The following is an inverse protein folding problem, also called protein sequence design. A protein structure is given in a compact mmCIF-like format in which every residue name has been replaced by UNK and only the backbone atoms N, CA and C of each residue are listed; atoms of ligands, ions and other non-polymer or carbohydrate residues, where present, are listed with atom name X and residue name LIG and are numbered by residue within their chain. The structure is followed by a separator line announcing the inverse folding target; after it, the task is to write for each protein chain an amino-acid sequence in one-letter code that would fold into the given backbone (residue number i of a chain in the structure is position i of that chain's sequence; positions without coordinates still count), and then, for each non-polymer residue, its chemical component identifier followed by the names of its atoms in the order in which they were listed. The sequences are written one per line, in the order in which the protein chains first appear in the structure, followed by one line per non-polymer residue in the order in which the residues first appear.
data_IF_692745419468
#
_entry.id   IF_692745419468
#
_cell.length_a   1.000
_cell.length_b   1.000
_cell.length_c   1.000
_cell.angle_alpha   90.00
_cell.angle_beta   90.00
_cell.angle_gamma   90.00
#
_symmetry.space_group_name_H-M   'P 1'
#
loop_
_entity.id
_entity.type
_entity.pdbx_description
1 polymer ?
#
# COMPACT_ATOMS: atom_id res chain seq x y z
N UNK A 1 53.95 32.88 -16.50
CA UNK A 1 52.69 32.64 -15.49
C UNK A 1 52.07 31.26 -17.09
N UNK A 2 52.43 30.29 -16.58
CA UNK A 2 51.84 29.14 -17.48
C UNK A 2 50.43 29.38 -17.49
N UNK A 3 49.96 29.34 -18.52
CA UNK A 3 48.40 28.93 -18.96
C UNK A 3 48.46 27.80 -19.07
N UNK A 4 47.17 27.51 -17.64
CA UNK A 4 46.80 25.86 -17.31
C UNK A 4 45.79 26.02 -18.66
N UNK A 5 46.09 24.95 -19.16
CA UNK A 5 45.14 24.01 -20.38
C UNK A 5 44.28 23.79 -19.91
N UNK A 6 43.03 24.31 -20.16
CA UNK A 6 41.95 24.21 -19.50
C UNK A 6 41.38 23.35 -20.43
N UNK A 7 41.38 22.79 -21.52
CA UNK A 7 40.95 22.00 -22.55
C UNK A 7 41.54 20.64 -21.78
N UNK A 8 42.69 20.07 -21.72
CA UNK A 8 43.05 19.27 -21.30
C UNK A 8 42.97 18.53 -20.05
N UNK A 9 42.21 19.57 -18.68
CA UNK A 9 41.80 18.94 -17.31
C UNK A 9 40.15 19.00 -17.59
N UNK A 10 39.74 19.45 -19.12
CA UNK A 10 38.33 19.29 -18.94
C UNK A 10 38.23 17.92 -19.46
N UNK A 11 38.79 17.51 -20.60
CA UNK A 11 38.99 16.32 -20.94
C UNK A 11 39.24 14.84 -20.36
N UNK A 12 40.25 15.43 -19.36
CA UNK A 12 40.76 14.46 -18.49
C UNK A 12 39.27 14.04 -16.88
N UNK A 13 38.86 15.23 -16.93
CA UNK A 13 37.39 14.81 -15.93
C UNK A 13 36.51 14.37 -16.44
N UNK A 14 36.51 14.72 -17.68
CA UNK A 14 35.13 13.77 -18.59
C UNK A 14 35.66 12.58 -18.70
N UNK A 15 37.08 11.99 -18.96
CA UNK A 15 36.93 10.60 -19.27
C UNK A 15 37.28 10.06 -17.87
N UNK A 16 37.73 10.63 -16.62
CA UNK A 16 37.55 9.97 -15.32
C UNK A 16 36.28 9.70 -15.06
N UNK A 17 35.25 10.69 -15.47
CA UNK A 17 33.80 10.39 -15.28
C UNK A 17 33.29 9.23 -15.30
N UNK A 18 33.18 9.26 -17.25
CA UNK A 18 33.26 8.29 -17.80
C UNK A 18 33.39 6.64 -17.00
N UNK A 19 34.86 6.72 -17.27
CA UNK A 19 35.64 5.61 -16.41
C UNK A 19 34.43 5.32 -15.02
N UNK A 20 34.34 5.75 -14.01
CA UNK A 20 33.29 6.12 -12.83
C UNK A 20 32.09 5.21 -12.76
N UNK A 21 31.36 5.75 -14.27
CA UNK A 21 30.36 5.51 -14.73
C UNK A 21 30.02 4.23 -15.17
N UNK A 22 30.65 3.29 -16.39
CA UNK A 22 31.46 2.14 -16.60
C UNK A 22 31.56 1.30 -15.52
N UNK A 23 32.47 1.60 -14.55
CA UNK A 23 32.81 1.12 -13.15
C UNK A 23 31.26 0.69 -12.46
N UNK A 24 30.52 1.67 -12.28
CA UNK A 24 29.26 1.33 -11.46
C UNK A 24 28.01 0.46 -12.10
N UNK A 25 28.19 0.98 -13.25
CA UNK A 25 27.33 0.29 -14.46
C UNK A 25 27.32 -1.52 -14.24
N UNK A 26 28.64 -1.75 -14.78
CA UNK A 26 29.53 -2.99 -14.56
C UNK A 26 29.40 -3.46 -13.43
N UNK A 27 29.12 -2.48 -11.75
CA UNK A 27 28.88 -3.45 -10.47
C UNK A 27 27.96 -3.74 -10.13
N UNK A 28 26.27 -2.57 -10.81
CA UNK A 28 25.15 -3.09 -10.92
C UNK A 28 24.72 -4.56 -12.00
N UNK A 29 25.51 -4.34 -12.93
CA UNK A 29 25.16 -5.60 -13.62
C UNK A 29 25.29 -7.05 -13.16
N UNK A 30 26.75 -6.85 -12.25
CA UNK A 30 27.05 -8.03 -11.52
C UNK A 30 26.37 -8.03 -10.09
N UNK A 31 25.76 -7.31 -9.99
CA UNK A 31 24.54 -7.65 -8.58
C UNK A 31 23.24 -8.06 -9.02
N UNK A 32 22.85 -7.52 -10.09
CA UNK A 32 21.84 -7.93 -10.87
C UNK A 32 21.46 -9.69 -11.13
N UNK A 33 22.84 -10.07 -11.73
CA UNK A 33 23.37 -11.54 -12.28
C UNK A 33 23.28 -12.21 -11.15
N UNK A 34 23.61 -11.65 -10.04
CA UNK A 34 23.59 -12.74 -8.62
C UNK A 34 22.14 -13.60 -8.35
N UNK A 35 21.59 -12.82 -9.22
CA UNK A 35 19.81 -13.20 -8.67
C UNK A 35 19.04 -13.11 -9.57
N UNK A 36 19.75 -13.21 -11.06
CA UNK A 36 18.48 -13.54 -12.23
C UNK A 36 18.42 -14.95 -11.79
N UNK A 37 16.80 -15.25 -12.11
CA UNK A 37 16.42 -16.73 -11.48
C UNK A 37 15.59 -17.21 -12.69
N UNK A 38 16.14 -18.51 -13.40
CA UNK A 38 15.04 -18.66 -14.56
C UNK A 38 13.82 -19.62 -14.58
N UNK A 39 13.68 -19.64 -13.01
CA UNK A 39 12.14 -20.04 -12.90
C UNK A 39 11.14 -19.10 -12.28
N UNK A 40 11.59 -17.74 -12.68
CA UNK A 40 10.92 -16.44 -12.68
C UNK A 40 10.29 -16.01 -11.11
N UNK A 41 8.89 -15.97 -11.44
CA UNK A 41 7.98 -15.96 -10.72
C UNK A 41 7.51 -17.57 -9.40
N UNK A 42 8.28 -18.96 -10.37
CA UNK A 42 7.89 -19.37 -9.43
C UNK A 42 8.84 -19.78 -8.78
N UNK A 43 9.84 -18.89 -7.99
CA UNK A 43 10.27 -18.83 -7.11
C UNK A 43 9.61 -18.54 -5.47
N UNK A 44 8.55 -18.22 -6.06
CA UNK A 44 7.05 -18.18 -4.82
C UNK A 44 6.15 -18.77 -5.03
N UNK A 45 5.60 -19.23 -3.61
CA UNK A 45 4.26 -19.56 -4.00
C UNK A 45 3.42 -18.59 -3.20
N UNK A 46 2.18 -18.21 -4.70
CA UNK A 46 1.61 -17.36 -4.16
C UNK A 46 0.18 -18.09 -3.15
N UNK A 47 -0.07 -17.71 -2.15
CA UNK A 47 -0.72 -18.07 -1.05
C UNK A 47 -2.22 -18.24 -1.54
N UNK A 48 -2.72 -17.46 -1.99
CA UNK A 48 -4.19 -17.61 -2.43
C UNK A 48 -4.28 -18.61 -3.25
N UNK A 49 -3.42 -19.38 -3.76
CA UNK A 49 -3.72 -20.91 -4.85
C UNK A 49 -3.26 -21.74 -4.18
N UNK A 50 -2.27 -21.69 -3.19
CA UNK A 50 -1.83 -22.96 -2.26
C UNK A 50 -3.06 -24.18 -2.11
N UNK A 51 -2.81 -25.05 -1.75
CA UNK A 51 -3.37 -26.36 -1.19
C UNK A 51 -3.25 -26.35 -0.10
N UNK A 52 -1.77 -26.54 0.77
CA UNK A 52 -1.21 -26.80 1.92
C UNK A 52 -2.28 -25.88 3.10
N UNK A 53 -2.53 -26.65 4.03
CA UNK A 53 -3.26 -25.81 5.18
C UNK A 53 -2.26 -24.93 5.82
N UNK A 54 -0.99 -25.29 5.97
CA UNK A 54 0.04 -24.54 6.78
C UNK A 54 0.23 -23.73 6.42
N UNK A 55 0.38 -23.40 4.95
CA UNK A 55 0.55 -22.33 4.17
C UNK A 55 -0.57 -21.11 3.95
N UNK A 56 -1.88 -21.99 3.97
CA UNK A 56 -2.94 -20.85 4.07
C UNK A 56 -2.76 -20.71 5.41
N UNK A 57 -2.85 -20.53 6.40
CA UNK A 57 -2.42 -20.02 7.75
C UNK A 57 -2.30 -18.50 7.62
N UNK A 58 -0.51 -18.75 6.63
CA UNK A 58 -0.87 -17.25 6.19
C UNK A 58 -1.82 -15.91 6.09
N UNK A 59 -2.78 -16.55 5.08
CA UNK A 59 -3.99 -15.74 4.91
C UNK A 59 -5.23 -15.48 5.64
N UNK A 60 -5.26 -16.06 7.13
CA UNK A 60 -5.89 -15.74 7.66
C UNK A 60 -6.13 -14.05 7.93
N UNK A 61 -7.05 -13.40 8.14
CA UNK A 61 -7.55 -12.42 8.65
C UNK A 61 -7.58 -12.50 9.99
N UNK A 62 -6.69 -11.29 10.75
CA UNK A 62 -6.32 -11.57 12.12
C UNK A 62 -7.68 -10.41 12.85
N UNK A 63 -8.03 -9.46 12.05
CA UNK A 63 -8.78 -8.12 12.67
C UNK A 63 -10.29 -8.28 12.23
N UNK A 64 -10.55 -9.27 12.15
CA UNK A 64 -12.22 -9.79 12.20
C UNK A 64 -13.02 -8.90 13.07
N UNK A 65 -13.68 -8.37 12.96
CA UNK A 65 -14.87 -8.20 14.13
C UNK A 65 -16.36 -8.12 14.06
N UNK A 66 -17.58 -7.88 14.47
CA UNK A 66 -18.66 -8.11 14.32
C UNK A 66 -19.08 -7.45 12.90
N UNK A 67 -18.38 -6.01 12.21
CA UNK A 67 -19.09 -5.56 11.41
C UNK A 67 -18.95 -6.72 9.95
N UNK A 68 -17.93 -7.65 10.10
CA UNK A 68 -17.15 -8.59 9.07
C UNK A 68 -18.14 -9.15 8.71
N UNK A 69 -19.22 -9.50 9.56
CA UNK A 69 -20.01 -10.37 9.04
C UNK A 69 -21.53 -9.85 8.77
N UNK A 70 -21.64 -8.56 8.88
CA UNK A 70 -22.97 -7.51 8.38
C UNK A 70 -23.27 -8.59 6.60
N UNK A 71 -24.24 -8.30 6.28
CA UNK A 71 -24.97 -9.01 5.13
C UNK A 71 -25.81 -7.73 4.39
N UNK A 72 -25.27 -6.95 3.64
CA UNK A 72 -26.59 -6.46 2.66
C UNK A 72 -26.62 -6.94 1.83
N UNK A 73 -26.09 -8.00 0.77
CA UNK A 73 -26.81 -8.26 -0.47
C UNK A 73 -27.28 -9.68 0.14
N UNK A 74 -28.43 -9.99 -1.09
CA UNK A 74 -29.04 -11.02 -0.65
C UNK A 74 -28.86 -11.59 -2.19
N UNK A 75 -29.11 -13.02 -2.58
CA UNK A 75 -29.28 -13.83 -3.65
C UNK A 75 -30.56 -13.21 -4.80
N UNK A 76 -29.71 -13.08 -5.86
CA UNK A 76 -31.03 -12.57 -6.76
C UNK A 76 -30.81 -11.32 -6.68
N UNK A 77 -30.75 -10.55 -5.87
CA UNK A 77 -30.88 -8.74 -5.39
C UNK A 77 -30.41 -8.41 -6.66
N UNK A 78 -31.22 -7.29 -7.26
CA UNK A 78 -30.66 -6.42 -8.13
C UNK A 78 -30.15 -4.82 -7.57
N UNK A 79 -29.08 -4.32 -7.69
CA UNK A 79 -28.85 -2.99 -7.64
C UNK A 79 -28.04 -2.21 -8.44
N UNK A 80 -27.66 -0.46 -8.74
CA UNK A 80 -27.39 -0.01 -9.75
C UNK A 80 -26.22 -0.03 -9.64
N UNK A 81 -24.88 0.15 -8.50
CA UNK A 81 -23.68 0.17 -8.54
C UNK A 81 -22.82 -0.82 -7.31
N UNK A 82 -22.13 -1.55 -8.06
CA UNK A 82 -21.32 -2.35 -7.69
C UNK A 82 -19.94 -2.32 -7.44
N UNK A 83 -19.35 -1.92 -6.10
CA UNK A 83 -17.99 -1.20 -6.19
C UNK A 83 -17.20 -2.68 -5.51
N UNK A 84 -16.04 -3.34 -6.01
CA UNK A 84 -14.94 -4.23 -6.04
C UNK A 84 -13.96 -3.49 -5.13
N UNK A 85 -13.85 -3.20 -4.10
CA UNK A 85 -13.04 -3.06 -3.11
C UNK A 85 -13.36 -1.85 -2.20
N UNK A 86 -13.22 -2.08 -0.61
CA UNK A 86 -13.40 -0.91 0.14
C UNK A 86 -12.20 -0.10 0.53
N UNK A 87 -10.73 -0.28 -0.20
CA UNK A 87 -10.21 0.27 -0.22
C UNK A 87 -10.35 2.03 -0.65
N UNK A 88 -8.96 2.36 -0.17
CA UNK A 88 -8.98 4.31 -0.64
C UNK A 88 -9.21 4.26 -2.23
N UNK A 89 -9.31 3.97 -3.06
CA UNK A 89 -9.98 3.82 -4.21
C UNK A 89 -11.26 3.48 -4.24
N UNK A 90 -11.67 2.51 -3.71
CA UNK A 90 -13.44 1.99 -3.94
C UNK A 90 -13.83 3.10 -3.51
N UNK A 91 -13.40 3.67 -2.16
CA UNK A 91 -13.91 4.66 -1.92
C UNK A 91 -14.30 5.63 -2.00
N UNK A 92 -12.99 6.16 -2.62
CA UNK A 92 -13.03 7.36 -3.91
C UNK A 92 -14.26 7.58 -4.65
N UNK A 93 -14.02 6.75 -5.51
CA UNK A 93 -15.03 6.09 -6.45
C UNK A 93 -16.51 6.47 -6.12
N UNK A 94 -17.09 5.87 -5.08
CA UNK A 94 -18.63 5.60 -4.68
C UNK A 94 -18.42 7.44 -3.96
N UNK A 95 -17.44 7.76 -3.10
CA UNK A 95 -17.54 9.66 -3.10
C UNK A 95 -18.14 10.22 -4.44
N UNK A 96 -16.98 9.95 -5.27
CA UNK A 96 -17.57 11.10 -6.69
C UNK A 96 -18.38 10.18 -7.12
N UNK A 97 -19.31 9.37 -7.32
CA UNK A 97 -20.28 8.82 -7.70
C UNK A 97 -21.40 9.62 -6.70
N UNK A 98 -21.34 9.63 -5.36
CA UNK A 98 -22.24 10.74 -4.27
C UNK A 98 -22.20 12.04 -4.96
N UNK A 99 -21.46 12.41 -4.86
CA UNK A 99 -21.17 13.79 -5.83
C UNK A 99 -21.49 13.96 -6.62
N UNK A 100 -21.36 13.16 -7.94
CA UNK A 100 -22.23 13.09 -9.14
C UNK A 100 -24.01 12.96 -8.93
N UNK A 101 -24.71 13.03 -7.82
CA UNK A 101 -25.79 12.94 -7.85
C UNK A 101 -26.40 11.97 -7.61
N UNK A 102 -25.59 10.60 -7.61
CA UNK A 102 -25.57 9.16 -7.23
C UNK A 102 -26.10 9.05 -5.62
N UNK A 103 -27.67 8.52 -4.93
CA UNK A 103 -27.90 8.30 -3.77
C UNK A 103 -26.70 7.07 -3.31
N UNK A 104 -26.79 7.53 -2.14
CA UNK A 104 -25.18 6.69 -1.82
C UNK A 104 -26.76 5.41 -0.85
N UNK A 105 -27.66 5.48 -0.74
CA UNK A 105 -28.19 4.07 -0.60
C UNK A 105 -27.89 2.70 -2.09
N UNK A 106 -27.62 3.15 -2.90
CA UNK A 106 -27.91 2.87 -4.79
C UNK A 106 -25.90 2.17 -4.53
N UNK A 107 -25.24 2.43 -3.39
CA UNK A 107 -24.10 2.61 -4.02
C UNK A 107 -23.12 1.21 -2.85
N UNK A 108 -22.87 0.10 -3.50
CA UNK A 108 -22.18 -1.04 -2.41
C UNK A 108 -20.91 -1.58 -2.92
N UNK A 109 -20.30 -1.44 -1.80
CA UNK A 109 -19.35 -1.91 -1.37
C UNK A 109 -18.93 -3.30 -1.27
N UNK A 110 -17.66 -3.79 -1.76
CA UNK A 110 -17.37 -5.41 -1.85
C UNK A 110 -15.98 -5.47 -1.35
N UNK A 111 -15.65 -6.12 -0.64
CA UNK A 111 -14.05 -6.31 -0.07
C UNK A 111 -13.73 -8.12 0.64
N UNK A 112 -12.52 -8.51 0.06
CA UNK A 112 -12.26 -9.43 0.59
C UNK A 112 -11.91 -9.16 2.19
N UNK A 113 -11.62 -8.12 2.52
CA UNK A 113 -10.90 -8.12 3.79
C UNK A 113 -12.17 -8.04 4.64
N UNK A 114 -11.78 -8.40 6.10
CA UNK A 114 -13.18 -7.92 6.88
C UNK A 114 -13.65 -6.37 7.31
N UNK A 115 -12.95 -5.55 6.72
CA UNK A 115 -13.37 -4.54 6.97
C UNK A 115 -13.16 -3.11 5.80
N UNK A 116 -13.03 -1.84 6.07
CA UNK A 116 -12.85 -0.87 5.08
C UNK A 116 -11.28 -0.65 5.20
N UNK A 117 -10.81 0.07 4.39
CA UNK A 117 -9.58 0.22 4.52
C UNK A 117 -8.12 0.08 3.49
N UNK A 118 -8.53 -1.39 2.90
CA UNK A 118 -7.80 -2.03 2.00
C UNK A 118 -6.55 -2.30 2.74
N UNK A 119 -5.53 -1.80 1.61
CA UNK A 119 -3.88 -1.73 2.32
C UNK A 119 -3.82 -2.02 3.85
N UNK A 120 -4.44 0.00 4.05
CA UNK A 120 -4.82 0.09 5.79
C UNK A 120 -5.68 -0.47 6.49
N UNK A 121 -6.38 -1.63 6.04
CA UNK A 121 -7.28 -2.85 7.11
C UNK A 121 -6.22 -3.90 6.82
N UNK A 122 -5.30 -4.46 6.28
CA UNK A 122 -4.52 -5.57 6.21
C UNK A 122 -3.57 -5.25 6.76
N UNK A 123 -2.59 -4.33 6.82
CA UNK A 123 -1.34 -3.76 7.17
C UNK A 123 -0.97 -3.35 8.44
N UNK A 124 -1.15 -3.98 9.63
CA UNK A 124 -1.59 -3.05 10.99
C UNK A 124 0.00 -3.70 11.67
N UNK A 125 1.21 -4.08 10.63
CA UNK A 125 2.41 -4.27 11.36
C UNK A 125 2.86 -2.82 12.27
N UNK A 126 4.05 -2.97 13.08
CA UNK A 126 4.15 -2.37 14.33
C UNK A 126 4.89 -0.74 13.61
N UNK A 127 4.58 0.23 13.61
CA UNK A 127 4.74 1.67 13.00
C UNK A 127 4.70 1.55 11.27
N UNK A 128 3.59 0.62 11.11
CA UNK A 128 3.34 0.85 9.03
C UNK A 128 2.56 2.26 9.32
N UNK A 129 3.48 2.91 8.34
CA UNK A 129 3.04 4.45 7.58
C UNK A 129 3.02 4.27 6.31
N UNK A 130 2.50 5.32 5.80
CA UNK A 130 2.83 5.77 4.31
C UNK A 130 4.26 6.38 4.32
N UNK A 131 4.85 6.20 2.76
CA UNK A 131 6.06 6.54 2.22
C UNK A 131 5.81 7.84 1.42
N UNK A 132 4.35 8.54 1.47
CA UNK A 132 4.45 9.35 0.93
C UNK A 132 4.01 10.77 1.80
N UNK A 133 4.06 12.25 1.71
CA UNK A 133 3.90 12.66 2.54
C UNK A 133 2.32 12.76 2.91
N UNK A 134 1.84 12.88 3.98
CA UNK A 134 0.32 12.81 3.74
C UNK A 134 -0.95 13.72 3.59
N UNK A 135 0.03 14.95 3.78
CA UNK A 135 -0.66 16.07 2.71
C UNK A 135 -1.12 16.10 1.30
N UNK A 136 -0.57 15.25 0.65
CA UNK A 136 -0.96 14.44 -0.59
C UNK A 136 -1.52 13.14 -0.65
N UNK A 137 -0.94 12.13 0.25
CA UNK A 137 -1.40 10.88 0.32
C UNK A 137 -3.04 10.95 0.38
N UNK A 138 -3.59 11.72 1.78
CA UNK A 138 -4.54 11.50 1.80
C UNK A 138 -5.88 12.01 1.09
N UNK A 139 -6.76 11.15 0.65
CA UNK A 139 -7.70 11.90 -0.31
C UNK A 139 -8.74 13.16 0.42
N UNK A 140 -9.56 13.93 -0.14
CA UNK A 140 -10.41 14.73 0.27
C UNK A 140 -10.25 15.85 1.77
N UNK A 141 -8.33 15.87 1.88
CA UNK A 141 -8.15 16.56 2.98
C UNK A 141 -8.86 17.99 2.84
N UNK A 142 -8.94 18.95 1.76
CA UNK A 142 -9.42 20.09 1.71
C UNK A 142 -11.03 20.12 2.35
N UNK A 143 -11.65 19.06 1.73
CA UNK A 143 -12.90 19.25 1.90
C UNK A 143 -13.62 18.33 4.02
N UNK A 144 -13.12 18.09 3.75
CA UNK A 144 -12.78 17.74 5.36
C UNK A 144 -12.45 18.54 6.37
N UNK A 145 -11.62 19.50 6.05
CA UNK A 145 -10.59 20.12 6.89
C UNK A 145 -9.59 19.02 7.96
N UNK A 146 -9.70 18.21 7.80
CA UNK A 146 -8.52 17.27 8.33
C UNK A 146 -7.38 17.71 7.95
N UNK A 147 -6.77 17.51 9.08
CA UNK A 147 -5.38 18.24 9.53
C UNK A 147 -4.05 16.37 10.00
N UNK A 148 -3.77 15.93 8.78
CA UNK A 148 -3.07 14.74 9.21
C UNK A 148 -1.75 15.17 10.62
N UNK A 149 -1.80 13.87 11.52
CA UNK A 149 -0.77 14.23 12.60
C UNK A 149 0.66 14.61 12.76
N UNK A 150 1.16 13.38 11.63
CA UNK A 150 2.28 13.72 10.90
C UNK A 150 2.61 13.65 9.53
N UNK A 151 4.05 14.18 9.05
CA UNK A 151 4.16 14.47 7.96
C UNK A 151 3.71 13.03 7.09
N UNK A 152 4.27 12.23 8.07
CA UNK A 152 3.76 10.56 6.98
C UNK A 152 2.92 9.67 8.17
N UNK A 153 2.26 9.80 7.84
CA UNK A 153 1.22 8.97 8.92
C UNK A 153 0.78 7.62 8.97
N UNK A 154 0.87 7.38 10.13
CA UNK A 154 0.88 5.58 10.71
C UNK A 154 -0.25 5.31 9.74
N UNK A 155 -0.59 3.65 9.43
CA UNK A 155 -1.81 2.56 8.88
C UNK A 155 -2.77 3.23 9.70
N UNK A 156 -2.80 3.24 11.45
CA UNK A 156 -4.38 3.48 12.00
C UNK A 156 -4.75 4.27 11.98
N UNK A 157 -3.94 5.77 11.72
CA UNK A 157 -4.74 7.16 11.11
C UNK A 157 -5.52 7.33 9.92
N UNK A 158 -4.42 6.77 9.04
CA UNK A 158 -4.88 6.29 7.84
C UNK A 158 -6.40 5.57 7.31
N UNK A 159 -6.22 4.55 7.72
CA UNK A 159 -7.66 3.67 8.65
C UNK A 159 -8.64 4.25 8.48
N UNK A 160 -8.43 4.84 9.93
CA UNK A 160 -9.76 5.55 10.64
C UNK A 160 -9.96 6.59 10.44
N UNK A 161 -9.13 7.31 9.09
CA UNK A 161 -9.75 8.53 8.26
C UNK A 161 -11.09 7.98 7.07
N UNK A 162 -10.48 7.41 6.40
CA UNK A 162 -11.18 6.46 5.50
C UNK A 162 -12.60 5.82 5.97
N UNK A 163 -12.28 5.12 7.44
CA UNK A 163 -13.83 4.93 7.95
C UNK A 163 -14.72 6.20 8.21
N UNK A 164 -14.23 7.41 8.85
CA UNK A 164 -14.93 8.41 8.85
C UNK A 164 -15.28 9.19 7.72
N UNK A 165 -14.74 8.67 6.29
CA UNK A 165 -14.82 9.35 5.20
C UNK A 165 -16.12 8.86 4.53
N UNK A 166 -15.85 6.81 4.86
CA UNK A 166 -17.25 6.08 5.32
C UNK A 166 -18.59 6.02 5.15
N UNK A 167 -18.60 6.91 6.50
CA UNK A 167 -19.40 7.26 7.65
C UNK A 167 -20.40 8.47 6.75
N UNK A 168 -19.04 10.14 6.86
CA UNK A 168 -19.70 10.71 6.61
C UNK A 168 -20.25 11.09 4.69
N UNK A 169 -20.33 10.21 4.01
CA UNK A 169 -20.82 9.67 2.81
C UNK A 169 -22.16 8.91 2.91
N UNK A 170 -22.20 7.74 3.78
CA UNK A 170 -22.79 6.55 4.18
C UNK A 170 -22.80 5.59 3.29
N UNK A 171 -21.59 5.29 3.17
CA UNK A 171 -20.94 4.07 2.16
C UNK A 171 -20.58 3.05 3.17
N UNK A 172 -20.70 3.24 4.36
CA UNK A 172 -20.58 2.15 5.42
C UNK A 172 -21.61 1.11 5.12
N UNK A 173 -23.15 1.53 5.19
CA UNK A 173 -24.43 1.17 5.57
C UNK A 173 -24.20 0.26 4.45
N UNK A 174 -23.95 -0.01 3.23
CA UNK A 174 -23.93 -0.84 2.07
C UNK A 174 -22.81 -1.94 1.78
N UNK A 175 -21.54 -1.86 2.54
CA UNK A 175 -20.13 -2.16 2.62
C UNK A 175 -20.78 -3.60 3.04
N UNK A 176 -20.07 -4.52 2.32
CA UNK A 176 -20.32 -6.44 2.62
C UNK A 176 -18.62 -6.56 2.14
N UNK A 177 -18.08 -7.19 4.14
CA UNK A 177 -16.61 -7.87 3.92
C UNK A 177 -16.78 -8.86 4.17
N UNK A 178 -15.45 -9.78 4.17
CA UNK A 178 -15.37 -11.08 3.28
C UNK A 178 -16.25 -11.68 2.62
N UNK A 179 -15.94 -10.83 1.83
CA UNK A 179 -16.67 -11.07 0.53
C UNK A 179 -16.35 -11.16 -1.40
N UNK A 180 -15.44 -12.41 -1.36
CA UNK A 180 -14.68 -12.33 -2.90
C UNK A 180 -15.47 -12.17 -4.07
N UNK A 181 -15.68 -11.59 -4.79
CA UNK A 181 -15.76 -11.69 -6.30
C UNK A 181 -15.61 -12.68 -7.12
N UNK A 182 -15.93 -14.06 -7.47
CA UNK A 182 -15.40 -14.81 -8.20
C UNK A 182 -15.92 -14.62 -9.84
N UNK A 183 -16.59 -14.34 -10.31
CA UNK A 183 -16.88 -13.96 -11.57
C UNK A 183 -17.67 -12.68 -12.21
N UNK A 184 -18.08 -12.16 -13.22
CA UNK A 184 -18.89 -10.99 -13.48
C UNK A 184 -18.78 -11.23 -15.43
N UNK A 185 -20.08 -11.51 -15.83
CA UNK A 185 -20.88 -11.81 -16.79
C UNK A 185 -21.71 -10.52 -17.17
N UNK A 186 -21.28 -10.20 -18.40
CA UNK A 186 -22.62 -9.28 -19.08
C UNK A 186 -23.91 -9.80 -19.70
N UNK A 187 -24.96 -9.28 -19.25
CA UNK A 187 -26.06 -10.04 -19.67
C UNK A 187 -26.56 -8.92 -20.39
N UNK A 188 -26.85 -9.31 -21.71
CA UNK A 188 -26.93 -8.17 -23.00
C UNK A 188 -28.80 -8.19 -23.09
N UNK A 189 -29.26 -8.73 -22.73
CA UNK A 189 -30.92 -8.71 -22.48
C UNK A 189 -31.49 -8.03 -21.11
N UNK A 190 -30.69 -8.22 -20.35
CA UNK A 190 -31.13 -7.26 -18.71
C UNK A 190 -30.52 -6.37 -18.49
N UNK A 191 -29.60 -5.95 -19.66
CA UNK A 191 -28.54 -5.08 -20.19
C UNK A 191 -27.58 -4.69 -18.49
N UNK A 192 -27.23 -5.87 -17.43
CA UNK A 192 -26.61 -5.77 -16.26
C UNK A 192 -25.62 -6.67 -16.24
N UNK A 193 -24.43 -6.47 -15.31
CA UNK A 193 -23.48 -7.23 -15.21
C UNK A 193 -24.38 -8.98 -14.03
N UNK A 194 -24.21 -9.46 -14.48
CA UNK A 194 -24.54 -11.12 -13.25
C UNK A 194 -22.89 -11.26 -12.86
N UNK A 195 -23.34 -10.89 -11.14
CA UNK A 195 -21.49 -10.81 -10.16
C UNK A 195 -21.95 -12.26 -9.10
N UNK A 196 -20.92 -13.15 -9.36
CA UNK A 196 -21.30 -14.00 -8.42
C UNK A 196 -19.78 -13.69 -6.87
N UNK A 197 -20.55 -14.04 -6.06
CA UNK A 197 -19.62 -13.78 -5.17
C UNK A 197 -19.72 -14.84 -3.99
N UNK A 198 -18.46 -15.24 -3.29
CA UNK A 198 -18.36 -16.01 -2.36
C UNK A 198 -18.42 -15.41 -0.50
N UNK A 199 -19.28 -14.95 -0.35
CA UNK A 199 -19.27 -14.27 1.23
C UNK A 199 -18.41 -15.51 2.44
N UNK A 200 -17.96 -15.31 3.15
CA UNK A 200 -17.48 -16.16 4.39
C UNK A 200 -18.13 -15.12 5.52
N UNK A 201 -18.92 -16.16 6.10
CA UNK A 201 -19.22 -15.85 7.33
C UNK A 201 -19.06 -16.76 8.75
N UNK A 202 -19.03 -15.83 9.86
CA UNK A 202 -18.42 -16.58 11.42
C UNK A 202 -18.94 -18.41 11.86
N UNK A 203 -20.54 -17.49 11.38
CA UNK A 203 -21.43 -18.65 11.62
C UNK A 203 -21.69 -20.01 10.68
N UNK A 204 -20.96 -20.36 10.09
CA UNK A 204 -21.08 -21.22 8.23
C UNK A 204 -20.55 -21.49 8.04
N UNK A 205 -20.75 -22.45 6.49
CA UNK A 205 -20.52 -22.52 5.47
C UNK A 205 -20.05 -21.31 5.12
N UNK A 206 -18.74 -21.06 3.75
CA UNK A 206 -19.01 -19.72 2.82
C UNK A 206 -20.24 -19.91 2.20
N UNK A 207 -21.35 -18.87 1.96
CA UNK A 207 -22.30 -18.91 0.92
C UNK A 207 -22.00 -17.81 -0.55
N UNK A 208 -22.64 -18.37 -1.43
CA UNK A 208 -22.42 -17.72 -2.95
C UNK A 208 -23.70 -17.44 -2.83
N UNK A 209 -23.40 -16.54 -3.44
CA UNK A 209 -24.39 -14.99 -3.84
C UNK A 209 -24.11 -14.21 -5.21
N UNK A 210 -24.80 -14.36 -5.97
CA UNK A 210 -25.43 -13.56 -7.34
C UNK A 210 -26.35 -12.49 -7.32
N UNK A 211 -25.86 -11.56 -7.63
CA UNK A 211 -26.69 -9.93 -7.48
C UNK A 211 -26.31 -9.92 -9.10
N UNK A 212 -27.12 -8.64 -9.78
CA UNK A 212 -26.86 -7.95 -10.59
C UNK A 212 -26.79 -7.22 -10.96
N UNK A 213 -25.79 -6.20 -11.19
CA UNK A 213 -25.64 -4.67 -11.37
C UNK A 213 -25.80 -3.78 -12.71
N UNK A 214 -26.09 -2.68 -12.86
CA UNK A 214 -25.64 -1.97 -13.83
C UNK A 214 -24.40 -1.76 -13.86
N UNK A 215 -23.93 -1.06 -12.99
CA UNK A 215 -22.52 -0.60 -13.46
C UNK A 215 -21.19 -1.22 -12.30
N UNK A 216 -20.52 -1.78 -12.81
CA UNK A 216 -18.94 -2.67 -11.82
C UNK A 216 -18.22 -1.95 -11.67
N UNK A 217 -17.61 -1.48 -10.65
CA UNK A 217 -16.03 -0.60 -10.84
C UNK A 217 -15.05 -1.47 -10.61
N UNK A 218 -14.26 -1.82 -10.97
CA UNK A 218 -13.02 -2.16 -10.17
C UNK A 218 -11.60 -1.95 -9.96
N UNK A 219 -11.22 -1.61 -8.28
CA UNK A 219 -10.40 -1.59 -7.02
C UNK A 219 -9.54 -2.45 -6.50
N UNK A 220 -9.36 -3.30 -6.80
CA UNK A 220 -8.75 -4.33 -5.93
C UNK A 220 -7.20 -3.91 -5.47
N UNK A 221 -6.70 -3.30 -6.39
CA UNK A 221 -5.24 -2.34 -5.83
C UNK A 221 -4.27 -3.46 -6.03
N UNK A 222 -3.28 -2.70 -5.74
CA UNK A 222 -1.99 -3.79 -7.21
C UNK A 222 -1.41 -4.74 -6.13
N UNK A 223 -1.24 -4.36 -4.55
CA UNK A 223 -0.67 -5.43 -3.48
C UNK A 223 -1.47 -6.73 -2.65
N UNK A 224 -2.65 -7.20 -3.41
CA UNK A 224 -3.47 -8.01 -2.66
C UNK A 224 -2.94 -9.49 -2.41
N UNK A 225 -2.22 -9.93 -3.16
CA UNK A 225 -1.93 -11.22 -2.61
C UNK A 225 -0.20 -11.56 -1.86
N UNK A 226 -0.21 -12.12 -0.72
CA UNK A 226 0.97 -12.36 -0.20
C UNK A 226 1.73 -13.62 -0.62
N UNK A 227 2.67 -13.77 -1.08
CA UNK A 227 3.52 -14.17 -1.15
C UNK A 227 4.55 -15.11 -0.30
N UNK A 228 4.64 -16.10 -0.11
CA UNK A 228 6.14 -16.43 0.37
C UNK A 228 7.29 -16.73 -0.74
N UNK A 229 8.69 -16.92 0.01
CA UNK A 229 9.59 -17.25 -1.10
C UNK A 229 9.37 -19.06 -1.48
N UNK A 230 9.65 -19.55 -2.12
CA UNK A 230 9.53 -21.06 -2.58
C UNK A 230 10.67 -21.97 -1.67
N UNK A 231 10.79 -22.02 -0.60
CA UNK A 231 12.04 -22.16 0.11
C UNK A 231 11.61 -23.88 0.81
N UNK A 232 12.08 -24.81 0.50
CA UNK A 232 12.20 -26.52 0.65
C UNK A 232 12.23 -26.20 2.02
N UNK A 233 10.62 -26.92 2.77
CA UNK A 233 10.19 -26.87 4.26
C UNK A 233 10.28 -25.53 4.91
N UNK A 234 9.99 -24.90 3.93
CA UNK A 234 9.13 -23.69 4.59
C UNK A 234 7.90 -24.13 5.57
N UNK A 235 6.64 -24.93 5.37
CA UNK A 235 5.70 -25.33 5.71
C UNK A 235 6.30 -26.45 7.19
N UNK A 236 7.75 -26.56 7.00
CA UNK A 236 8.11 -28.03 8.37
C UNK A 236 8.46 -27.23 9.78
N UNK A 237 8.58 -25.55 9.30
CA UNK A 237 9.17 -24.90 10.50
C UNK A 237 8.18 -24.90 11.61
N UNK A 238 8.64 -25.49 12.88
CA UNK A 238 6.91 -25.86 14.03
C UNK A 238 7.08 -24.14 14.67
N UNK A 239 8.14 -23.51 14.68
CA UNK A 239 7.61 -22.20 15.15
C UNK A 239 6.64 -21.49 15.07
N UNK A 240 6.59 -20.24 15.50
CA UNK A 240 5.29 -19.21 15.10
C UNK A 240 5.86 -18.49 14.23
N UNK A 241 4.66 -18.18 13.02
CA UNK A 241 5.51 -18.01 11.84
C UNK A 241 3.54 -16.73 11.17
N UNK A 242 3.78 -16.03 10.79
CA UNK A 242 2.97 -15.42 9.87
C UNK A 242 3.77 -13.95 9.14
N UNK A 243 2.91 -13.68 7.69
CA UNK A 243 3.11 -13.01 7.19
C UNK A 243 3.03 -11.44 7.73
N UNK A 244 4.12 -10.51 7.05
CA UNK A 244 3.75 -9.08 8.30
C UNK A 244 2.48 -8.22 7.59
N UNK A 245 2.01 -8.86 6.51
CA UNK A 245 0.61 -8.33 6.20
C UNK A 245 -0.55 -9.04 7.24
N UNK A 246 -0.28 -9.74 7.99
CA UNK A 246 -1.52 -10.21 8.42
C UNK A 246 -0.80 -10.44 10.27
N UNK A 247 -0.06 -9.61 10.78
CA UNK A 247 0.72 -9.43 11.52
C UNK A 247 -0.50 -9.87 13.03
N UNK A 248 0.54 -10.89 13.99
CA UNK A 248 -0.33 -11.12 14.45
C UNK A 248 0.10 -10.74 15.98
N UNK A 249 -0.05 -9.55 16.87
CA UNK A 249 0.08 -8.93 18.52
C UNK A 249 -0.14 -10.40 19.11
N UNK A 250 -1.02 -11.41 19.18
CA UNK A 250 -1.08 -12.57 19.96
C UNK A 250 -0.10 -13.40 20.62
N UNK A 251 1.14 -12.99 18.83
CA UNK A 251 2.14 -13.77 19.08
C UNK A 251 3.27 -12.54 19.64
N UNK A 252 3.30 -11.45 19.43
CA UNK A 252 4.56 -10.33 19.64
C UNK A 252 4.24 -8.97 20.84
N UNK A 253 3.20 -9.31 21.45
CA UNK A 253 2.24 -8.42 22.68
C UNK A 253 2.16 -7.41 21.48
N UNK A 254 1.48 -6.48 22.09
CA UNK A 254 0.77 -4.76 22.25
C UNK A 254 -0.37 -4.80 21.00
N UNK A 255 0.27 -3.63 20.40
CA UNK A 255 -1.18 -3.47 19.25
C UNK A 255 -0.62 -2.80 18.23
N UNK A 256 -1.54 -2.34 17.05
CA UNK A 256 -1.05 -1.13 16.45
C UNK A 256 -0.78 0.66 16.59
N UNK A 257 -1.54 0.89 17.80
CA UNK A 257 -1.36 2.48 17.93
C UNK A 257 0.01 1.94 18.84
N UNK A 258 0.18 0.94 19.98
CA UNK A 258 0.86 0.83 20.90
C UNK A 258 1.91 -0.70 21.20
N UNK A 259 2.66 -0.23 20.08
CA UNK A 259 3.50 -1.58 19.49
C UNK A 259 4.91 -1.80 20.73
N UNK A 260 4.03 -2.28 21.48
CA UNK A 260 4.89 -2.54 22.65
C UNK A 260 5.02 -4.41 21.95
N UNK A 261 6.16 -4.40 21.89
CA UNK A 261 6.22 -5.84 21.69
C UNK A 261 6.89 -6.97 23.28
N UNK A 262 6.57 -6.75 23.46
CA UNK A 262 7.15 -7.38 25.12
C UNK A 262 7.45 -9.10 24.93
N UNK A 263 6.40 -9.75 24.45
CA UNK A 263 6.43 -11.08 23.95
C UNK A 263 7.47 -11.76 23.15
N UNK A 264 8.32 -10.77 22.59
CA UNK A 264 9.71 -10.71 22.19
C UNK A 264 10.87 -10.99 23.04
N UNK A 265 10.80 -10.31 23.55
CA UNK A 265 11.87 -10.23 24.32
C UNK A 265 12.82 -11.45 25.33
N UNK A 266 12.34 -12.95 24.92
CA UNK A 266 13.25 -14.30 25.48
C UNK A 266 13.22 -14.74 24.03
N UNK A 267 13.06 -13.98 23.08
CA UNK A 267 12.79 -15.17 21.49
C UNK A 267 13.65 -14.60 20.65
N UNK A 268 14.08 -15.50 19.73
CA UNK A 268 15.06 -15.13 18.47
C UNK A 268 14.02 -15.07 17.42
N UNK A 269 13.74 -14.22 17.06
CA UNK A 269 12.77 -13.73 15.61
C UNK A 269 13.57 -13.72 14.64
N UNK A 270 13.22 -14.20 13.33
CA UNK A 270 13.97 -13.90 12.36
C UNK A 270 12.71 -13.56 11.01
N UNK A 271 12.99 -12.29 10.33
CA UNK A 271 12.68 -11.85 9.22
C UNK A 271 12.97 -11.87 7.77
N UNK A 272 12.01 -12.44 6.72
CA UNK A 272 13.16 -12.83 5.79
C UNK A 272 12.26 -11.48 4.33
N UNK A 273 13.27 -11.10 4.07
CA UNK A 273 12.91 -9.66 3.47
C UNK A 273 13.08 -8.40 4.00
N UNK A 274 13.53 -7.35 3.04
CA UNK A 274 13.92 -6.51 3.71
C UNK A 274 13.15 -4.56 2.52
N UNK A 275 12.20 -4.82 2.20
CA UNK A 275 11.49 -4.49 1.17
C UNK A 275 10.42 -3.38 2.30
N UNK A 276 9.98 -2.24 1.84
CA UNK A 276 9.39 -1.03 2.34
C UNK A 276 8.95 -1.95 4.13
N UNK A 277 8.29 -2.69 3.74
CA UNK A 277 7.95 -3.08 5.10
C UNK A 277 8.64 -3.67 6.10
N UNK A 278 9.60 -4.51 5.86
CA UNK A 278 10.53 -5.17 6.06
C UNK A 278 11.25 -4.00 6.64
N UNK A 279 11.75 -2.41 6.27
CA UNK A 279 12.63 -1.34 6.78
C UNK A 279 11.80 -0.94 7.80
N UNK A 280 10.55 -0.74 7.88
CA UNK A 280 9.61 -0.61 9.12
C UNK A 280 9.67 -1.33 10.26
N UNK A 281 9.47 -2.63 9.94
CA UNK A 281 9.21 -3.31 10.62
C UNK A 281 10.16 -3.98 11.33
N UNK A 282 11.74 -4.02 10.71
CA UNK A 282 12.95 -4.82 11.55
C UNK A 282 13.55 -3.81 12.71
N UNK A 283 12.65 -2.42 12.79
CA UNK A 283 13.42 -1.31 13.34
C UNK A 283 12.51 -1.56 14.47
N UNK A 284 11.11 -1.68 14.56
CA UNK A 284 10.55 -2.29 15.79
C UNK A 284 10.66 -3.48 16.99
N UNK A 285 10.57 -4.99 15.64
CA UNK A 285 11.13 -5.81 16.36
C UNK A 285 12.72 -6.08 16.94
N UNK A 286 14.03 -4.75 16.64
CA UNK A 286 15.01 -4.80 17.08
C UNK A 286 14.49 -4.33 18.44
N UNK A 287 14.02 -3.67 18.65
CA UNK A 287 13.74 -2.95 20.37
C UNK A 287 13.64 -4.05 21.09
N UNK A 288 13.01 -5.41 20.79
CA UNK A 288 12.42 -5.80 22.29
C UNK A 288 12.82 -7.29 21.88
N UNK A 289 13.27 -7.98 20.39
CA UNK A 289 13.48 -9.42 20.55
C UNK A 289 14.98 -9.36 20.94
N UNK A 290 15.17 -11.16 21.56
CA UNK A 290 16.81 -11.34 22.35
C UNK A 290 17.45 -11.37 21.22
N UNK A 291 17.09 -12.18 20.34
CA UNK A 291 18.64 -11.68 19.00
C UNK A 291 17.15 -11.83 17.70
N UNK A 292 17.55 -10.84 16.67
CA UNK A 292 17.10 -10.75 15.79
C UNK A 292 18.20 -10.71 14.16
N UNK A 293 17.75 -12.16 13.36
CA UNK A 293 17.84 -12.24 11.96
C UNK A 293 17.26 -11.54 11.13
N UNK A 294 18.16 -10.59 10.16
CA UNK A 294 17.58 -10.15 9.22
C UNK A 294 17.90 -11.33 7.90
N UNK A 295 17.10 -12.03 6.95
CA UNK A 295 17.36 -12.96 6.04
C UNK A 295 17.09 -12.05 4.83
N UNK A 296 18.20 -11.10 4.11
CA UNK A 296 18.47 -10.17 3.40
C UNK A 296 18.69 -10.78 1.82
N UNK A 297 17.82 -11.06 0.80
CA UNK A 297 18.37 -11.38 -0.64
C UNK A 297 18.98 -10.10 -1.38
N UNK A 298 18.73 -9.13 -1.48
CA UNK A 298 18.84 -7.83 -2.23
C UNK A 298 18.59 -6.77 -1.28
N UNK A 299 19.54 -5.50 -0.48
CA UNK A 299 19.73 -4.58 -0.14
C UNK A 299 18.53 -3.57 -0.46
N UNK A 300 17.46 -3.28 0.62
CA UNK A 300 16.74 -1.85 -0.27
C UNK A 300 17.96 -0.66 0.07
N UNK A 301 17.55 0.08 -0.95
CA UNK A 301 17.95 1.84 -0.72
C UNK A 301 17.25 2.05 0.15
N UNK A 302 18.02 2.75 1.62
CA UNK A 302 17.43 3.59 2.42
C UNK A 302 17.17 4.77 2.59
N UNK A 303 16.84 5.97 2.62
CA UNK A 303 16.45 7.53 2.83
C UNK A 303 16.21 7.64 4.21
N UNK A 304 16.56 9.13 4.72
CA UNK A 304 15.87 9.59 5.51
C UNK A 304 14.05 9.89 5.36
N UNK A 305 13.61 9.42 6.59
CA UNK A 305 12.33 9.61 6.37
C UNK A 305 11.96 11.11 6.95
N UNK A 306 12.40 12.00 7.92
CA UNK A 306 12.43 12.82 9.14
C UNK A 306 10.90 12.79 8.94
N UNK A 307 10.87 11.61 10.20
CA UNK A 307 9.17 11.54 10.43
C UNK A 307 9.11 12.78 11.54
N UNK A 308 8.18 13.43 11.68
CA UNK A 308 7.90 14.21 12.55
C UNK A 308 6.01 15.01 12.84
N UNK A 309 5.83 15.18 13.90
CA UNK A 309 4.24 15.86 14.08
C UNK A 309 4.16 17.11 12.74
N UNK A 310 2.82 17.21 12.46
CA UNK A 310 2.21 18.20 12.02
C UNK A 310 2.16 19.48 12.87
N UNK A 311 3.33 20.30 11.99
CA UNK A 311 2.76 21.48 12.59
C UNK A 311 1.80 22.32 12.21
N UNK A 312 0.82 22.90 13.04
CA UNK A 312 -0.32 23.54 12.64
C UNK A 312 -0.26 24.98 12.26
N UNK A 313 0.89 25.90 12.43
CA UNK A 313 1.14 26.71 11.39
C UNK A 313 0.97 26.47 10.47
N UNK A 314 2.27 25.83 9.77
CA UNK A 314 2.43 25.27 8.52
C UNK A 314 1.52 24.65 8.09
N UNK A 315 0.33 24.05 8.46
CA UNK A 315 -0.60 23.40 7.90
C UNK A 315 -1.43 24.52 7.68
N UNK A 316 -1.33 25.81 8.82
CA UNK A 316 -2.72 26.44 8.09
C UNK A 316 -2.11 27.22 7.37
N UNK A 317 -0.98 27.39 6.96
CA UNK A 317 -0.41 28.11 5.63
C UNK A 317 -0.54 27.46 4.33
N UNK A 318 0.05 25.68 4.77
CA UNK A 318 -0.56 24.78 3.33
C UNK A 318 -1.96 24.93 2.67
N UNK A 319 -2.75 25.14 4.01
CA UNK A 319 -4.34 24.88 3.64
C UNK A 319 -5.23 26.15 3.69
N UNK A 320 -4.26 27.26 3.35
CA UNK A 320 -5.07 28.10 3.38
C UNK A 320 -5.97 28.80 2.31
N UNK A 321 -5.11 28.28 0.96
CA UNK A 321 -5.24 28.89 -0.57
C UNK A 321 -6.65 27.97 -1.23
N UNK A 322 -7.93 28.48 -1.83
CA UNK A 322 -8.70 27.12 -2.42
C UNK A 322 -7.83 26.65 -3.63
N UNK A 323 -8.63 24.97 -3.55
CA UNK A 323 -7.59 24.00 -4.43
C UNK A 323 -6.02 23.76 -4.01
N UNK A 324 -5.63 24.14 -2.50
CA UNK A 324 -4.59 23.70 -2.09
C UNK A 324 -3.97 22.77 -2.19
N UNK A 325 -4.80 21.26 -2.37
CA UNK A 325 -4.29 20.24 -2.16
C UNK A 325 -4.74 19.60 -3.63
N UNK A 326 -5.14 19.60 -4.58
CA UNK A 326 -4.69 19.50 -5.90
C UNK A 326 -3.41 20.53 -6.26
N UNK A 327 -3.42 21.34 -6.41
CA UNK A 327 -2.70 22.41 -6.60
C UNK A 327 -1.26 21.12 -5.84
N UNK A 328 -1.34 21.03 -4.68
CA UNK A 328 0.09 20.20 -4.33
C UNK A 328 0.48 18.44 -4.64
N UNK A 329 -0.43 18.17 -5.18
CA UNK A 329 -1.01 17.04 -5.69
C UNK A 329 -0.24 17.04 -7.09
N UNK A 330 -0.31 18.13 -7.73
CA UNK A 330 0.27 17.89 -9.27
C UNK A 330 1.35 18.69 -8.92
N UNK A 331 1.65 19.38 -8.31
CA UNK A 331 3.25 19.70 -7.93
C UNK A 331 4.07 18.77 -7.86
N UNK A 332 3.48 17.66 -6.85
CA UNK A 332 4.89 16.61 -6.79
C UNK A 332 4.53 15.82 -7.95
N UNK A 333 3.61 15.42 -8.47
CA UNK A 333 3.61 14.44 -9.73
C UNK A 333 4.69 15.39 -10.79
N UNK A 334 4.21 16.36 -11.02
CA UNK A 334 5.58 17.07 -11.81
C UNK A 334 7.07 17.17 -11.51
N UNK A 335 7.43 17.26 -9.96
CA UNK A 335 8.74 17.22 -9.47
C UNK A 335 9.35 15.68 -9.93
N UNK A 336 8.16 14.90 -9.48
CA UNK A 336 8.39 13.18 -9.99
C UNK A 336 8.75 12.77 -11.48
N UNK A 337 7.83 13.75 -12.03
CA UNK A 337 8.07 13.38 -13.68
C UNK A 337 9.34 14.43 -14.04
N UNK A 338 9.58 15.49 -13.80
CA UNK A 338 10.73 16.13 -14.42
C UNK A 338 9.48 17.16 -15.26
N UNK A 339 8.22 17.88 -14.68
CA UNK A 339 7.97 18.89 -15.19
C UNK A 339 7.74 20.10 -15.08
N UNK A 340 7.86 20.16 -13.04
CA UNK A 340 7.76 21.09 -12.54
C UNK A 340 8.61 22.18 -13.37
N UNK A 341 7.74 23.63 -13.38
CA UNK A 341 8.61 24.44 -14.76
C UNK A 341 9.71 25.34 -13.72
N UNK A 342 10.66 26.02 -14.55
CA UNK A 342 11.99 26.92 -13.68
C UNK A 342 11.03 28.00 -12.94
N UNK A 343 11.27 27.94 -11.55
CA UNK A 343 10.92 28.86 -10.72
C UNK A 343 9.50 28.78 -10.62
N UNK A 344 8.79 27.78 -10.78
CA UNK A 344 7.88 27.03 -9.50
C UNK A 344 8.41 26.58 -8.92
N UNK A 345 7.84 26.86 -6.93
CA UNK A 345 8.10 26.52 -6.17
C UNK A 345 8.31 24.46 -5.78
N UNK A 346 9.01 24.10 -5.76
CA UNK A 346 8.66 22.73 -4.96
C UNK A 346 7.90 22.52 -3.41
N UNK A 347 6.93 21.83 -3.79
CA UNK A 347 6.04 22.22 -2.77
C UNK A 347 6.12 21.08 -1.47
N UNK A 348 6.17 20.00 -2.32
CA UNK A 348 6.66 18.54 -1.09
C UNK A 348 8.24 18.38 -1.29
N UNK A 349 9.16 18.57 0.17
CA UNK A 349 10.64 18.40 -0.32
C UNK A 349 10.36 17.41 0.70
N UNK A 350 11.00 16.06 0.56
CA UNK A 350 11.21 14.59 0.87
C UNK A 350 12.10 13.45 -0.07
N UNK A 351 12.47 12.92 0.43
CA UNK A 351 13.15 11.65 -0.53
C UNK A 351 12.53 11.31 -1.36
N UNK A 352 11.37 11.29 -1.59
CA UNK A 352 10.54 10.96 -2.89
C UNK A 352 10.71 11.85 -4.17
N UNK A 353 10.90 13.02 -3.69
CA UNK A 353 11.10 13.87 -5.22
C UNK A 353 12.52 13.97 -5.40
N UNK A 354 13.14 13.91 -4.36
CA UNK A 354 14.71 14.25 -4.43
C UNK A 354 15.64 13.24 -5.25
N UNK A 355 14.68 11.87 -5.32
CA UNK A 355 15.66 10.95 -6.66
C UNK A 355 14.89 11.02 -7.46
N UNK A 356 16.04 11.74 -8.83
CA UNK A 356 15.67 12.26 -10.05
C UNK A 356 15.45 11.41 -10.89
N UNK A 357 15.65 10.12 -10.47
CA UNK A 357 15.98 9.07 -11.91
C UNK A 357 14.77 8.36 -11.80
N UNK A 358 13.59 8.55 -11.43
CA UNK A 358 12.81 7.87 -10.54
C UNK A 358 11.58 8.32 -11.88
N UNK A 359 12.33 9.67 -12.73
CA UNK A 359 11.58 10.12 -13.74
C UNK A 359 11.14 8.91 -14.95
N UNK A 360 12.22 8.35 -15.03
CA UNK A 360 12.28 6.48 -16.37
C UNK A 360 10.91 5.95 -15.81
N UNK A 361 10.65 6.12 -14.14
CA UNK A 361 9.70 5.11 -14.29
C UNK A 361 8.38 5.93 -14.35
N UNK A 362 8.34 7.00 -14.18
CA UNK A 362 6.93 7.98 -14.25
C UNK A 362 7.02 8.58 -15.76
N UNK A 363 7.70 8.24 -16.28
CA UNK A 363 7.48 8.39 -18.11
C UNK A 363 7.86 10.00 -18.33
N UNK A 364 8.63 10.52 -17.55
CA UNK A 364 9.56 11.85 -17.65
C UNK A 364 11.06 11.43 -18.47
N UNK A 365 11.11 12.81 -19.11
CA UNK A 365 12.61 12.65 -19.23
C UNK A 365 14.06 12.26 -18.48
N UNK A 366 14.48 11.24 -19.13
CA UNK A 366 15.92 10.82 -17.95
C UNK A 366 16.51 12.04 -17.69
N UNK A 367 16.68 13.12 -18.92
CA UNK A 367 17.62 14.30 -18.83
C UNK A 367 17.80 15.16 -17.50
N UNK A 368 18.70 15.01 -16.85
CA UNK A 368 19.19 15.71 -15.57
C UNK A 368 20.53 16.06 -15.63
#
# INVERSE_FOLDING_TARGET
MGSVDVDTTQHALEESTLHMIADRLKKYDGERDKRLRPDGLDQYVLLSKTEDPTLRAFTRDPWLNERSDKVTLHDGQTIEHLVLGAGMGGLAAGINFIKSGVNSDDVYLVDDAGGLGGSWYWNRYPRVSCDIESYVYFPYLEETGYMPKHNFSYGFEIRAYLESLAARYGLDKNAMYRTKVQSAVWDDSAKRWEVTMLKTISSGPPKTIKVRTRFLSFFPGVHVYQKLPAIPGISSYSGQQFHIARWDYSVTGGTEEEPVLDKLRDKRVAIIGNGCSGVQGIAEVAKYAKELYVMQRTPASVDIRDQRPTDPAEWAEISKDPNWWDIRCRNMADTLSGALKPGEPQLVDDYTVGVTTYRVVFGGKAEG
#
